data_IF_179386884281
#
_entry.id   IF_179386884281
#
_cell.length_a   1.000
_cell.length_b   1.000
_cell.length_c   1.000
_cell.angle_alpha   90.00
_cell.angle_beta   90.00
_cell.angle_gamma   90.00
#
_symmetry.space_group_name_H-M   'P 1'
#
loop_
_entity.id
_entity.type
_entity.pdbx_description
1 polymer ?
#
# COMPACT_ATOMS: atom_id res chain seq x y z
N UNK A 1 -1.35 6.77 8.23
CA UNK A 1 -2.24 6.40 6.86
C UNK A 1 -3.09 4.95 7.52
N UNK A 2 -1.64 3.82 7.31
CA UNK A 2 -2.81 2.41 7.67
C UNK A 2 -3.24 2.28 9.30
N UNK A 3 -2.39 2.80 9.65
CA UNK A 3 -3.46 2.92 10.99
C UNK A 3 -4.55 2.96 11.52
N UNK A 4 -4.87 4.10 10.40
CA UNK A 4 -6.65 4.29 10.25
C UNK A 4 -7.58 2.80 9.69
N UNK A 5 -6.65 2.44 8.70
CA UNK A 5 -7.16 1.48 7.78
C UNK A 5 -7.13 0.24 9.21
N UNK A 6 -6.29 -0.03 10.44
CA UNK A 6 -6.73 -1.32 10.63
C UNK A 6 -7.39 -0.31 11.86
N UNK A 7 -7.71 0.62 12.40
CA UNK A 7 -8.44 0.98 13.25
C UNK A 7 -10.00 0.70 13.14
N UNK A 8 -10.35 1.20 11.81
CA UNK A 8 -11.67 1.18 10.96
C UNK A 8 -12.49 -0.36 10.74
N UNK A 9 -11.26 -1.49 10.16
CA UNK A 9 -11.78 -2.67 10.19
C UNK A 9 -11.88 -3.33 10.71
N UNK A 10 -12.63 -4.14 10.52
CA UNK A 10 -13.09 -5.12 11.62
C UNK A 10 -12.36 -6.32 12.02
N UNK A 11 -12.09 -7.18 13.01
CA UNK A 11 -11.31 -8.19 13.15
C UNK A 11 -11.51 -9.13 12.23
N UNK A 12 -10.40 -9.55 11.28
CA UNK A 12 -10.96 -10.47 10.48
C UNK A 12 -10.85 -9.84 8.76
N UNK A 13 -10.88 -8.62 8.69
CA UNK A 13 -11.27 -7.89 8.12
C UNK A 13 -9.96 -7.33 7.23
N UNK A 14 -9.83 -7.03 5.70
CA UNK A 14 -9.18 -7.16 4.47
C UNK A 14 -9.22 -5.67 4.11
N UNK A 15 -7.66 -5.26 4.12
CA UNK A 15 -7.35 -3.89 3.04
C UNK A 15 -6.51 -4.34 1.99
N UNK A 16 -7.22 -4.11 0.82
CA UNK A 16 -6.40 -4.57 -0.73
C UNK A 16 -5.82 -2.64 -0.88
N UNK A 17 -4.28 -2.86 -0.79
CA UNK A 17 -3.62 -1.92 -1.41
C UNK A 17 -2.83 -1.50 -2.32
N UNK A 18 -3.00 -0.82 -3.42
CA UNK A 18 -2.47 -0.46 -5.04
C UNK A 18 -1.76 0.50 -4.64
N UNK A 19 -0.64 0.31 -5.41
CA UNK A 19 0.47 1.26 -5.68
C UNK A 19 1.18 1.46 -6.56
N UNK A 20 1.79 2.58 -7.58
CA UNK A 20 3.17 2.55 -8.29
C UNK A 20 3.91 2.20 -7.49
N UNK A 21 4.99 1.21 -8.41
CA UNK A 21 6.56 1.30 -7.31
C UNK A 21 7.32 1.45 -7.86
N UNK A 22 8.02 2.55 -7.46
CA UNK A 22 9.20 3.05 -7.92
C UNK A 22 10.48 3.74 -6.45
N UNK A 23 10.55 4.50 -6.39
CA UNK A 23 11.90 5.16 -5.16
C UNK A 23 12.00 6.91 -5.27
N UNK A 24 11.65 7.17 -4.16
CA UNK A 24 11.66 8.64 -4.03
C UNK A 24 10.39 9.23 -4.81
N UNK A 25 10.21 10.66 -4.91
CA UNK A 25 9.55 11.81 -5.60
C UNK A 25 9.57 11.21 -7.01
N UNK A 26 8.16 11.52 -7.73
CA UNK A 26 8.05 11.77 -9.06
C UNK A 26 7.21 13.28 -9.61
N UNK A 27 7.58 13.74 -9.69
CA UNK A 27 7.13 14.99 -10.49
C UNK A 27 5.93 15.03 -11.49
N UNK A 28 4.86 15.17 -11.02
CA UNK A 28 3.48 15.25 -12.02
C UNK A 28 3.41 16.84 -12.14
N UNK A 29 3.63 17.42 -13.80
CA UNK A 29 3.24 18.51 -13.76
C UNK A 29 1.57 18.19 -14.72
N UNK A 30 0.71 17.49 -15.18
CA UNK A 30 -0.36 16.90 -15.23
C UNK A 30 -1.63 15.74 -15.49
N UNK A 31 -1.90 16.48 -13.91
CA UNK A 31 -3.45 15.11 -13.76
C UNK A 31 -4.70 15.65 -13.77
N UNK A 32 -4.93 14.80 -13.77
CA UNK A 32 -6.82 14.70 -13.78
C UNK A 32 -7.74 16.16 -14.69
N UNK A 33 -7.29 15.95 -15.87
CA UNK A 33 -6.77 17.08 -16.84
C UNK A 33 -6.75 18.62 -16.31
N UNK A 34 -5.74 18.73 -15.77
CA UNK A 34 -5.24 20.02 -15.35
C UNK A 34 -4.07 19.99 -14.82
N UNK A 35 -3.66 21.16 -15.27
CA UNK A 35 -1.70 21.41 -15.16
C UNK A 35 -1.54 21.67 -13.47
N UNK A 36 -0.29 20.73 -12.94
CA UNK A 36 -0.37 20.65 -11.91
C UNK A 36 1.14 20.89 -11.19
N UNK A 37 1.39 20.73 -9.97
CA UNK A 37 3.26 21.29 -9.76
C UNK A 37 2.67 19.69 -8.43
N UNK A 38 3.33 18.52 -8.59
CA UNK A 38 2.86 17.76 -7.79
C UNK A 38 3.83 17.17 -7.71
N UNK A 39 4.15 16.18 -6.26
CA UNK A 39 5.27 14.96 -6.56
C UNK A 39 4.64 13.54 -5.69
N UNK A 40 4.42 12.64 -6.32
CA UNK A 40 3.95 11.64 -5.94
C UNK A 40 5.18 10.74 -5.58
N UNK A 41 5.11 10.69 -4.44
CA UNK A 41 6.19 9.41 -3.55
C UNK A 41 5.58 8.56 -3.91
N UNK A 42 7.04 7.70 -4.55
CA UNK A 42 6.38 6.02 -5.13
C UNK A 42 7.50 5.06 -3.88
N UNK A 43 7.02 4.19 -3.78
CA UNK A 43 7.54 3.09 -2.76
C UNK A 43 7.91 2.17 -3.16
N UNK A 44 8.87 0.80 -2.75
CA UNK A 44 9.09 -0.23 -2.74
C UNK A 44 7.84 -0.91 -1.97
N UNK A 45 7.60 -2.08 -2.63
CA UNK A 45 6.24 -3.15 -2.28
C UNK A 45 7.14 -3.82 -0.76
N UNK A 46 8.09 -4.02 -0.49
CA UNK A 46 8.92 -4.38 0.62
C UNK A 46 8.69 -3.40 2.11
N UNK A 47 8.92 -2.36 1.74
CA UNK A 47 8.84 -1.41 2.23
C UNK A 47 7.17 -0.64 2.72
N UNK A 48 5.96 -1.03 2.15
CA UNK A 48 5.29 -1.05 2.36
C UNK A 48 4.38 -2.18 2.95
N UNK A 49 5.17 -3.45 2.85
CA UNK A 49 4.48 -4.22 3.75
C UNK A 49 4.64 -4.19 4.87
N UNK A 50 6.48 -3.86 5.49
CA UNK A 50 6.49 -3.69 6.54
C UNK A 50 5.94 -2.68 7.27
N UNK A 51 5.27 -1.91 6.65
CA UNK A 51 4.55 -0.70 6.94
C UNK A 51 3.55 -1.15 7.58
N UNK A 52 2.65 -1.97 6.99
CA UNK A 52 1.24 -2.49 7.18
C UNK A 52 1.73 -3.76 8.28
N UNK A 53 2.74 -4.37 8.78
CA UNK A 53 2.89 -5.50 9.33
C UNK A 53 3.66 -4.57 10.92
N UNK A 54 4.21 -3.81 10.43
CA UNK A 54 4.43 -2.49 11.94
C UNK A 54 2.90 -2.20 12.37
N UNK A 55 2.59 -1.84 11.81
CA UNK A 55 0.00 -1.62 12.51
C UNK A 55 -0.08 -2.81 12.64
N UNK A 56 0.52 -3.98 12.47
CA UNK A 56 -0.29 -5.32 13.23
C UNK A 56 -1.25 -5.77 12.12
N UNK A 57 -0.92 -5.31 10.82
CA UNK A 57 -1.30 -6.48 9.93
C UNK A 57 -1.20 -7.86 9.54
N UNK A 58 -1.38 -8.49 8.65
CA UNK A 58 -1.01 -9.83 8.50
C UNK A 58 -1.06 -9.90 6.82
N UNK A 59 0.21 -9.51 6.23
CA UNK A 59 0.16 -9.35 4.63
C UNK A 59 0.31 -10.71 4.43
N UNK A 60 -1.19 -11.41 3.27
CA UNK A 60 -1.36 -12.59 3.31
C UNK A 60 -0.98 -12.61 1.53
N UNK A 61 -1.45 -11.64 0.47
CA UNK A 61 -0.83 -11.94 -0.75
C UNK A 61 0.05 -10.65 -1.32
N UNK A 62 1.04 -10.82 -2.14
CA UNK A 62 1.63 -9.73 -2.37
C UNK A 62 1.31 -10.05 -4.29
N UNK A 63 1.39 -9.40 -5.30
CA UNK A 63 0.92 -9.55 -6.35
C UNK A 63 1.99 -7.92 -6.69
N UNK A 64 2.94 -8.32 -8.14
CA UNK A 64 3.96 -7.37 -8.65
C UNK A 64 3.53 -7.67 -10.02
N UNK A 65 3.17 -6.50 -10.83
CA UNK A 65 3.33 -7.11 -12.69
C UNK A 65 3.59 -5.66 -13.13
N UNK A 66 4.26 -5.85 -14.45
CA UNK A 66 5.03 -4.23 -14.83
C UNK A 66 3.72 -3.71 -15.78
N UNK A 67 3.68 -1.70 -15.83
CA UNK A 67 3.07 -1.16 -16.39
C UNK A 67 2.72 -1.65 -17.21
N UNK A 68 0.51 -1.58 -17.31
CA UNK A 68 0.27 -1.45 -18.85
C UNK A 68 0.71 -0.20 -20.00
N UNK A 69 -0.49 -0.52 -20.84
CA UNK A 69 -0.22 0.42 -21.67
C UNK A 69 0.12 2.51 -21.77
N UNK A 70 -1.03 2.42 -20.57
CA UNK A 70 -0.94 3.90 -20.13
C UNK A 70 -0.70 4.12 -18.70
N UNK A 71 0.37 2.97 -17.78
CA UNK A 71 0.96 2.89 -16.85
C UNK A 71 2.62 3.61 -17.10
N UNK A 72 3.09 4.45 -16.43
CA UNK A 72 4.31 4.77 -16.58
C UNK A 72 5.62 4.10 -15.50
N UNK A 73 5.05 3.42 -14.79
CA UNK A 73 5.43 2.99 -13.76
C UNK A 73 4.72 1.59 -13.30
N UNK A 74 5.71 0.04 -12.92
CA UNK A 74 4.82 -1.18 -12.63
C UNK A 74 4.27 -1.02 -11.00
N UNK A 75 3.14 -1.74 -10.46
CA UNK A 75 2.36 -2.21 -9.69
C UNK A 75 2.60 -3.02 -9.06
N UNK A 76 2.04 -2.41 -7.51
CA UNK A 76 1.85 -3.74 -6.93
C UNK A 76 0.96 -3.66 -6.00
N UNK A 77 0.16 -4.57 -5.70
CA UNK A 77 -1.08 -5.02 -4.87
C UNK A 77 -0.66 -5.62 -3.29
N UNK A 78 -0.97 -5.49 -2.56
CA UNK A 78 -0.88 -6.18 -0.70
C UNK A 78 -2.53 -6.62 -0.33
N UNK A 79 -2.72 -7.74 -0.10
CA UNK A 79 -3.66 -7.72 0.35
C UNK A 79 -3.57 -7.88 1.69
N UNK A 80 -3.71 -7.38 2.86
CA UNK A 80 -3.62 -7.23 4.18
C UNK A 80 -4.77 -7.62 5.32
N UNK A 81 -4.57 -8.51 5.92
CA UNK A 81 -5.82 -9.06 6.99
C UNK A 81 -5.33 -8.64 8.02
N UNK A 82 -6.36 -7.57 9.12
CA UNK A 82 -6.76 -7.45 10.70
C UNK A 82 -6.71 -8.88 11.20
N UNK A 83 -5.76 -8.89 12.13
CA UNK A 83 -6.04 -10.12 12.75
C UNK A 83 -7.19 -10.74 13.58
N UNK A 84 -8.27 -11.58 13.73
CA UNK A 84 -9.45 -11.94 14.36
C UNK A 84 -9.30 -11.34 15.65
N UNK A 85 -8.39 -12.27 16.14
CA UNK A 85 -8.24 -11.90 17.78
C UNK A 85 -6.48 -11.67 17.52
N UNK A 86 -6.18 -10.38 18.36
CA UNK A 86 -4.96 -10.06 18.72
C UNK A 86 -4.53 -11.11 19.21
N UNK A 87 -2.99 -11.40 18.92
CA UNK A 87 -1.95 -12.50 18.85
C UNK A 87 -2.00 -12.46 20.67
N UNK A 88 -1.80 -13.12 21.81
CA UNK A 88 -1.69 -13.25 23.03
C UNK A 88 -0.28 -12.36 22.76
N UNK A 89 0.13 -11.42 23.57
CA UNK A 89 1.58 -10.55 23.61
C UNK A 89 2.73 -11.98 24.12
N UNK A 90 2.90 -12.31 23.71
CA UNK A 90 3.79 -13.11 24.53
C UNK A 90 4.27 -13.21 25.83
N UNK A 91 4.36 -14.73 26.36
CA UNK A 91 5.04 -14.85 27.90
C UNK A 91 6.54 -14.75 27.22
#
# INVERSE_FOLDING_TARGET
MFAEFFRVLAPGGYALVSFQVGEGPRHISRAYGHDVSMDAQLFHPAAVTQQLEHIGFNVVAQMSRGPGPREKSPQAVLLAQRPANPQPSGA
#
